data_IF_698931942141
#
_entry.id   IF_698931942141
#
_cell.length_a   1.000
_cell.length_b   1.000
_cell.length_c   1.000
_cell.angle_alpha   90.00
_cell.angle_beta   90.00
_cell.angle_gamma   90.00
#
_symmetry.space_group_name_H-M   'P 1'
#
loop_
_entity.id
_entity.type
_entity.pdbx_description
1 polymer ?
#
# COMPACT_ATOMS: atom_id res chain seq x y z
N UNK A 1 24.57 19.69 -52.85
CA UNK A 1 23.62 19.76 -52.07
C UNK A 1 22.49 18.60 -51.23
N UNK A 2 23.06 17.61 -50.76
CA UNK A 2 22.03 16.42 -50.59
C UNK A 2 22.42 16.06 -49.22
N UNK A 3 23.27 16.20 -48.16
CA UNK A 3 23.66 15.70 -47.45
C UNK A 3 22.72 16.01 -46.17
N UNK A 4 22.73 17.24 -46.35
CA UNK A 4 21.97 18.24 -45.44
C UNK A 4 20.84 17.82 -44.75
N UNK A 5 19.68 17.44 -46.16
CA UNK A 5 17.77 16.69 -45.83
C UNK A 5 17.51 15.73 -44.89
N UNK A 6 19.23 14.61 -45.17
CA UNK A 6 18.58 13.38 -44.76
C UNK A 6 18.84 13.54 -43.12
N UNK A 7 19.94 14.10 -42.80
CA UNK A 7 19.83 14.47 -40.89
C UNK A 7 18.75 15.22 -40.55
N UNK A 8 17.97 15.67 -41.03
CA UNK A 8 16.93 16.43 -40.52
C UNK A 8 15.42 15.61 -40.65
N UNK A 9 14.98 14.82 -41.34
CA UNK A 9 14.55 13.69 -41.64
C UNK A 9 14.91 12.47 -40.30
N UNK A 10 16.02 12.37 -40.03
CA UNK A 10 16.47 11.47 -38.86
C UNK A 10 16.41 11.73 -37.41
N UNK A 11 16.55 13.03 -36.99
CA UNK A 11 16.27 14.09 -36.20
C UNK A 11 14.87 13.90 -35.83
N UNK A 12 13.63 14.26 -36.77
CA UNK A 12 12.51 14.24 -36.65
C UNK A 12 11.69 12.86 -35.92
N UNK A 13 12.63 11.56 -36.89
CA UNK A 13 11.51 10.78 -36.37
C UNK A 13 12.46 10.08 -35.16
N UNK A 14 13.75 10.45 -34.59
CA UNK A 14 14.05 10.32 -33.03
C UNK A 14 13.13 10.68 -32.13
N UNK A 15 13.22 12.26 -32.71
CA UNK A 15 12.02 13.07 -31.64
C UNK A 15 10.90 12.31 -31.41
N UNK A 16 10.23 12.21 -32.51
CA UNK A 16 8.12 11.46 -32.33
C UNK A 16 9.08 10.09 -31.70
N UNK A 17 9.80 9.19 -31.59
CA UNK A 17 10.11 7.57 -31.17
C UNK A 17 10.27 8.68 -29.55
N UNK A 18 11.15 9.44 -29.28
CA UNK A 18 11.24 10.00 -27.81
C UNK A 18 10.03 10.12 -27.24
N UNK A 19 8.80 11.08 -27.92
CA UNK A 19 7.84 11.62 -27.43
C UNK A 19 6.72 10.54 -27.22
N UNK A 20 6.89 9.25 -28.03
CA UNK A 20 6.18 8.33 -27.89
C UNK A 20 6.54 7.49 -26.75
N UNK A 21 7.78 7.32 -26.45
CA UNK A 21 8.26 7.06 -25.14
C UNK A 21 7.63 7.72 -24.08
N UNK A 22 7.90 8.82 -23.73
CA UNK A 22 7.73 9.28 -22.80
C UNK A 22 6.23 9.91 -22.40
N UNK A 23 5.16 9.65 -23.52
CA UNK A 23 3.55 8.85 -23.45
C UNK A 23 3.70 7.81 -23.01
N UNK A 24 4.50 7.02 -23.52
CA UNK A 24 4.14 5.57 -22.56
C UNK A 24 4.28 5.20 -21.49
N UNK A 25 5.67 6.18 -20.75
CA UNK A 25 6.17 6.25 -19.23
C UNK A 25 5.16 6.81 -18.12
N UNK A 26 4.52 7.66 -19.23
CA UNK A 26 3.30 8.48 -17.88
C UNK A 26 2.29 7.65 -17.74
N UNK A 27 1.90 6.53 -18.98
CA UNK A 27 0.57 5.71 -18.51
C UNK A 27 1.02 5.03 -17.35
N UNK A 28 2.23 4.48 -17.56
CA UNK A 28 2.61 2.95 -16.34
C UNK A 28 1.71 3.88 -14.82
N UNK A 29 1.38 3.09 -14.37
CA UNK A 29 0.41 2.75 -13.39
C UNK A 29 2.03 3.25 -12.08
N UNK A 30 2.01 3.99 -11.41
CA UNK A 30 3.16 4.15 -10.35
C UNK A 30 3.05 2.76 -9.60
N UNK A 31 3.79 1.49 -9.88
CA UNK A 31 3.90 0.29 -9.26
C UNK A 31 4.70 1.00 -8.11
N UNK A 32 4.21 1.87 -7.51
CA UNK A 32 4.95 1.97 -5.65
C UNK A 32 4.08 0.86 -5.16
N UNK A 33 4.80 -0.63 -5.68
CA UNK A 33 4.24 -1.75 -4.61
C UNK A 33 4.61 -0.99 -3.06
N UNK A 34 3.54 -0.43 -2.28
CA UNK A 34 3.86 0.00 -0.96
C UNK A 34 3.60 -1.46 -0.31
N UNK A 35 4.88 -2.08 0.28
CA UNK A 35 5.16 -3.24 0.74
C UNK A 35 4.39 -2.77 1.76
N UNK A 36 2.76 -2.87 2.02
CA UNK A 36 2.29 -3.02 3.21
C UNK A 36 2.98 -3.86 4.24
N UNK A 37 3.46 -2.77 5.18
CA UNK A 37 4.13 -2.86 6.54
C UNK A 37 2.69 -3.75 7.38
N UNK A 38 2.79 -5.36 7.89
CA UNK A 38 2.18 -6.19 8.47
C UNK A 38 2.55 -5.87 9.99
N UNK A 39 1.47 -5.54 10.82
CA UNK A 39 1.63 -5.49 12.15
C UNK A 39 0.80 -6.39 12.74
N UNK A 40 1.15 -7.35 13.68
CA UNK A 40 0.48 -8.15 14.71
C UNK A 40 -0.16 -7.72 15.60
N UNK A 41 -1.49 -7.42 16.41
CA UNK A 41 -1.83 -7.07 17.39
C UNK A 41 -2.40 -8.19 17.79
N UNK A 42 -1.77 -8.59 19.48
CA UNK A 42 -2.54 -8.99 19.94
C UNK A 42 -4.08 -8.66 20.46
N UNK A 43 -4.59 -9.55 20.47
CA UNK A 43 -6.04 -9.41 20.47
C UNK A 43 -7.06 -10.02 21.59
N UNK A 44 -7.89 -9.40 22.40
CA UNK A 44 -8.29 -10.17 23.66
C UNK A 44 -9.62 -9.27 24.09
N UNK A 45 -10.99 -10.02 24.94
CA UNK A 45 -11.87 -9.30 24.93
C UNK A 45 -11.69 -7.91 26.01
N UNK A 46 -12.11 -6.57 25.82
CA UNK A 46 -11.45 -5.56 26.89
C UNK A 46 -12.89 -4.83 27.07
N UNK A 47 -13.96 -4.94 27.75
CA UNK A 47 -15.15 -4.35 27.59
C UNK A 47 -15.33 -3.67 26.08
N UNK A 48 -15.78 -2.84 25.94
CA UNK A 48 -16.11 -2.01 24.56
C UNK A 48 -14.83 -1.44 23.70
N UNK A 49 -13.57 -1.70 23.66
CA UNK A 49 -12.61 -1.06 23.40
C UNK A 49 -12.09 -1.59 22.42
N UNK A 50 -12.00 -3.77 23.09
CA UNK A 50 -12.02 -4.42 21.96
C UNK A 50 -12.43 -5.67 22.13
N UNK A 51 -13.71 -6.29 21.20
CA UNK A 51 -14.13 -7.48 21.09
C UNK A 51 -14.23 -8.26 20.18
N UNK A 52 -14.73 -9.59 20.05
CA UNK A 52 -15.19 -9.80 19.03
C UNK A 52 -17.05 -9.97 18.81
N UNK A 53 -17.26 -9.97 17.41
CA UNK A 53 -18.66 -9.69 17.25
C UNK A 53 -19.58 -10.82 17.02
N UNK A 54 -20.55 -10.83 16.76
CA UNK A 54 -21.49 -12.23 16.93
C UNK A 54 -20.81 -12.87 15.46
N UNK A 55 -20.33 -12.64 14.69
CA UNK A 55 -19.71 -13.53 13.46
C UNK A 55 -17.86 -14.19 13.89
N UNK A 56 -17.63 -13.43 14.89
CA UNK A 56 -15.94 -13.81 15.49
C UNK A 56 -14.93 -12.75 15.04
N UNK A 57 -15.32 -11.53 14.37
CA UNK A 57 -14.92 -10.67 13.86
C UNK A 57 -13.99 -9.60 14.78
N UNK A 58 -12.70 -9.74 14.80
CA UNK A 58 -12.52 -8.71 15.77
C UNK A 58 -13.29 -7.28 15.45
N UNK A 59 -13.49 -6.29 16.50
CA UNK A 59 -14.28 -5.01 16.32
C UNK A 59 -14.07 -4.21 17.89
N UNK A 60 -14.49 -3.16 17.51
CA UNK A 60 -14.76 -2.05 18.80
C UNK A 60 -13.56 -0.99 18.77
N UNK A 61 -13.41 0.13 19.85
CA UNK A 61 -12.78 1.32 19.25
C UNK A 61 -11.49 1.23 18.89
N UNK A 62 -10.86 0.04 19.39
CA UNK A 62 -9.43 -0.34 19.17
C UNK A 62 -9.40 -0.51 17.60
N UNK A 63 -10.14 -1.75 17.23
CA UNK A 63 -10.06 -1.57 15.55
C UNK A 63 -10.67 -0.47 14.94
N UNK A 64 -11.43 -0.08 15.15
CA UNK A 64 -11.72 1.42 14.25
C UNK A 64 -11.05 2.64 14.09
N UNK A 65 -10.01 2.39 15.42
CA UNK A 65 -9.07 3.43 15.64
C UNK A 65 -8.14 2.99 14.50
N UNK A 66 -7.19 1.53 14.88
CA UNK A 66 -6.28 0.53 13.91
C UNK A 66 -6.45 0.97 12.52
N UNK A 67 -7.95 0.96 11.59
CA UNK A 67 -9.05 1.06 10.69
C UNK A 67 -8.40 2.69 10.22
N UNK A 68 -8.28 3.47 11.35
CA UNK A 68 -8.01 4.71 10.63
C UNK A 68 -6.56 4.70 10.65
N UNK A 69 -5.84 4.33 11.57
CA UNK A 69 -4.80 4.68 11.01
C UNK A 69 -3.49 4.00 9.61
N UNK A 70 -4.65 2.87 9.78
CA UNK A 70 -4.13 2.29 8.58
C UNK A 70 -4.20 3.40 7.04
N UNK A 71 -4.92 4.12 7.10
CA UNK A 71 -5.33 5.30 6.13
C UNK A 71 -4.39 6.29 5.93
N UNK A 72 -3.06 6.41 6.87
CA UNK A 72 -2.12 7.24 7.08
C UNK A 72 -0.84 6.10 6.90
N UNK A 73 -0.83 5.53 7.46
CA UNK A 73 0.37 4.57 7.61
C UNK A 73 0.90 3.58 6.61
N UNK A 74 -0.49 3.00 6.02
CA UNK A 74 -0.79 2.16 4.75
C UNK A 74 -0.07 0.58 5.54
N UNK A 75 -0.18 0.81 7.03
CA UNK A 75 0.17 -1.07 7.75
C UNK A 75 -1.32 -1.90 6.97
N UNK A 76 -0.99 -2.99 7.37
CA UNK A 76 -1.92 -4.03 7.14
C UNK A 76 -1.74 -4.41 8.56
N UNK A 77 -3.11 -4.94 9.72
CA UNK A 77 -3.63 -5.11 10.88
C UNK A 77 -3.87 -6.64 10.61
N UNK A 78 -3.13 -7.57 11.60
CA UNK A 78 -3.32 -8.97 11.64
C UNK A 78 -3.20 -9.07 13.28
N UNK A 79 -4.47 -9.69 13.44
CA UNK A 79 -5.33 -9.89 14.75
C UNK A 79 -4.66 -11.11 15.71
N UNK A 80 -3.68 -11.33 16.72
CA UNK A 80 -3.58 -12.54 17.34
C UNK A 80 -4.37 -12.81 18.33
N UNK A 81 -4.91 -13.69 18.13
CA UNK A 81 -6.38 -13.96 19.57
C UNK A 81 -5.05 -14.19 20.72
N UNK A 82 -5.69 -13.74 21.58
CA UNK A 82 -4.80 -14.26 23.15
C UNK A 82 -5.72 -14.51 24.16
N UNK A 83 -5.61 -14.95 24.65
CA UNK A 83 -6.55 -15.32 26.47
C UNK A 83 -6.33 -13.84 27.32
N UNK A 84 -5.67 -13.05 27.38
CA UNK A 84 -5.25 -12.25 28.37
C UNK A 84 -4.54 -10.77 27.94
N UNK A 85 -3.98 -10.16 28.61
CA UNK A 85 -3.06 -9.21 28.65
C UNK A 85 -1.66 -9.48 28.46
N UNK A 86 -1.52 -10.83 29.38
CA UNK A 86 -0.11 -11.85 30.01
C UNK A 86 0.00 -12.23 28.59
N UNK A 87 -0.49 -12.66 27.91
CA UNK A 87 -0.47 -13.93 26.33
C UNK A 87 -0.14 -12.66 25.64
N UNK A 88 -1.25 -10.90 25.45
CA UNK A 88 -0.86 -10.82 24.47
C UNK A 88 0.92 -9.52 24.23
N UNK A 89 1.25 -9.24 25.67
CA UNK A 89 2.23 -9.06 25.76
C UNK A 89 3.38 -9.71 25.61
N UNK A 90 3.57 -11.27 25.97
CA UNK A 90 4.64 -12.42 25.88
C UNK A 90 5.18 -12.24 24.06
N UNK A 91 4.07 -11.79 22.75
CA UNK A 91 3.98 -11.53 21.38
C UNK A 91 5.11 -10.21 21.42
N UNK A 92 5.29 -9.48 21.94
CA UNK A 92 6.32 -8.01 22.14
C UNK A 92 7.76 -8.31 21.97
#
# INVERSE_FOLDING_TARGET
>A
MHIWKKNKKSLRLISLLAAVIIALTLMLPSFAAKTAHTVKVGFFPLGKFQYYDGAGNPAGYNVDYLNKLSQVTHWKYEYVKCANWVEATALL
#
